data_IF_626278990677
#
_entry.id   IF_626278990677
#
_cell.length_a   1.000
_cell.length_b   1.000
_cell.length_c   1.000
_cell.angle_alpha   90.00
_cell.angle_beta   90.00
_cell.angle_gamma   90.00
#
_symmetry.space_group_name_H-M   'P 1'
#
loop_
_entity.id
_entity.type
_entity.pdbx_description
1 polymer ?
#
# COMPACT_ATOMS: atom_id res chain seq x y z
N UNK A 1 -13.85 11.97 -51.30
CA UNK A 1 -13.41 11.29 -49.88
C UNK A 1 -12.27 13.25 -49.62
N UNK A 2 -12.80 13.54 -48.41
CA UNK A 2 -11.89 14.64 -48.37
C UNK A 2 -11.02 14.03 -47.25
N UNK A 3 -9.92 13.73 -48.06
CA UNK A 3 -8.61 13.39 -47.01
C UNK A 3 -7.70 14.68 -46.64
N UNK A 4 -7.03 15.13 -45.44
CA UNK A 4 -6.84 16.37 -44.67
C UNK A 4 -5.22 16.02 -45.70
N UNK A 5 -4.42 16.75 -45.90
CA UNK A 5 -3.28 16.44 -46.48
C UNK A 5 -2.01 16.34 -44.97
N UNK A 6 -1.33 15.32 -45.32
CA UNK A 6 -0.49 15.05 -44.41
C UNK A 6 0.63 15.85 -43.85
N UNK A 7 0.63 16.60 -42.48
CA UNK A 7 1.11 17.83 -41.93
C UNK A 7 2.47 17.17 -41.52
N UNK A 8 3.60 18.03 -41.96
CA UNK A 8 4.86 17.15 -42.01
C UNK A 8 5.74 17.94 -40.98
N UNK A 9 6.52 18.33 -40.10
CA UNK A 9 6.93 18.83 -38.65
C UNK A 9 8.18 19.65 -38.91
N UNK A 10 8.73 19.07 -40.55
CA UNK A 10 9.95 20.11 -41.26
C UNK A 10 9.17 21.11 -42.16
N UNK A 11 7.70 21.36 -42.12
CA UNK A 11 7.28 22.67 -42.93
C UNK A 11 7.96 23.78 -42.51
N UNK A 12 8.59 24.94 -43.14
CA UNK A 12 8.55 26.29 -42.77
C UNK A 12 7.56 26.82 -42.23
N UNK A 13 7.64 27.35 -41.04
CA UNK A 13 6.07 28.02 -40.15
C UNK A 13 5.70 29.41 -40.86
N UNK A 14 5.27 29.47 -42.38
CA UNK A 14 5.20 30.54 -43.19
C UNK A 14 3.61 31.12 -43.23
N UNK A 15 2.69 30.91 -42.66
CA UNK A 15 1.35 30.83 -42.13
C UNK A 15 1.20 30.98 -41.46
N UNK A 16 -0.09 31.58 -40.79
CA UNK A 16 -0.51 31.55 -39.29
C UNK A 16 -1.24 30.40 -39.04
N UNK A 17 -2.13 29.84 -40.21
CA UNK A 17 -2.54 28.40 -39.68
C UNK A 17 -1.03 27.06 -39.33
N UNK A 18 -0.36 27.39 -39.98
CA UNK A 18 0.41 26.38 -39.68
C UNK A 18 1.52 26.52 -38.42
N UNK A 19 1.30 27.90 -38.01
CA UNK A 19 1.41 28.16 -36.56
C UNK A 19 1.01 27.91 -35.56
N UNK A 20 -0.41 27.48 -36.16
CA UNK A 20 -0.80 27.51 -34.77
C UNK A 20 -1.58 25.83 -34.78
N UNK A 21 -1.40 25.09 -35.87
CA UNK A 21 -1.34 24.03 -35.95
C UNK A 21 -0.70 23.44 -35.52
N UNK A 22 0.73 24.03 -35.07
CA UNK A 22 2.21 23.23 -34.27
C UNK A 22 2.07 23.74 -32.69
N UNK A 23 1.48 24.76 -32.64
CA UNK A 23 1.08 25.14 -31.54
C UNK A 23 0.23 24.05 -30.73
N UNK A 24 -1.17 24.14 -31.17
CA UNK A 24 -1.59 22.96 -30.74
C UNK A 24 -1.37 21.26 -30.32
N UNK A 25 0.01 20.84 -31.41
CA UNK A 25 0.17 20.24 -31.15
C UNK A 25 1.38 19.51 -30.28
N UNK A 26 2.19 20.88 -30.61
CA UNK A 26 3.31 20.49 -30.09
C UNK A 26 4.15 21.27 -28.38
N UNK A 27 2.62 22.27 -28.31
CA UNK A 27 3.02 23.50 -27.77
C UNK A 27 3.53 23.18 -25.85
N UNK A 28 2.95 22.11 -25.66
CA UNK A 28 3.05 21.33 -24.43
C UNK A 28 4.55 21.31 -23.78
N UNK A 29 4.91 20.85 -25.09
CA UNK A 29 6.97 20.22 -24.94
C UNK A 29 8.07 21.71 -25.55
N UNK A 30 6.95 22.72 -25.76
CA UNK A 30 8.08 23.80 -26.36
C UNK A 30 8.81 24.73 -25.46
N UNK A 31 9.82 25.17 -25.68
CA UNK A 31 10.02 25.82 -25.02
C UNK A 31 10.46 27.91 -25.14
N UNK A 32 9.61 28.36 -24.47
CA UNK A 32 9.33 30.00 -24.75
C UNK A 32 9.99 31.00 -25.02
N UNK A 33 11.30 29.96 -24.72
CA UNK A 33 12.77 31.23 -24.42
C UNK A 33 13.59 30.57 -25.86
N UNK A 34 13.29 29.18 -26.42
CA UNK A 34 13.50 29.00 -27.51
C UNK A 34 12.84 28.73 -28.69
N UNK A 35 11.68 29.80 -28.86
CA UNK A 35 11.03 29.54 -29.97
C UNK A 35 11.72 29.54 -31.42
N UNK A 36 11.35 28.62 -32.66
CA UNK A 36 11.72 28.56 -34.12
C UNK A 36 11.21 30.16 -34.06
N UNK A 37 12.13 30.32 -35.49
CA UNK A 37 11.57 32.04 -36.05
C UNK A 37 10.29 32.26 -36.45
N UNK A 38 10.01 31.07 -36.88
CA UNK A 38 8.47 31.29 -37.60
C UNK A 38 7.20 31.25 -36.68
N UNK A 39 7.71 30.49 -35.13
CA UNK A 39 6.64 31.07 -34.16
C UNK A 39 7.63 31.87 -33.37
N UNK A 40 8.28 32.93 -33.77
CA UNK A 40 8.16 34.30 -32.77
C UNK A 40 7.38 35.36 -33.11
N UNK A 41 6.33 35.15 -33.18
CA UNK A 41 5.60 36.26 -32.97
C UNK A 41 4.62 37.04 -32.23
N UNK A 42 4.59 37.86 -32.17
CA UNK A 42 4.16 38.63 -30.84
C UNK A 42 2.76 38.05 -30.40
N UNK A 43 1.47 37.46 -31.30
CA UNK A 43 0.33 36.47 -30.90
C UNK A 43 0.61 35.35 -30.57
N UNK A 44 2.03 34.40 -30.90
CA UNK A 44 2.38 33.19 -30.45
C UNK A 44 2.69 33.17 -29.32
N UNK A 45 3.50 34.12 -28.98
CA UNK A 45 4.04 34.35 -27.53
C UNK A 45 2.97 34.41 -26.24
N UNK A 46 2.22 35.29 -27.01
CA UNK A 46 1.05 35.73 -25.61
C UNK A 46 0.70 33.94 -26.20
N UNK A 47 0.05 33.49 -26.90
CA UNK A 47 -0.57 31.95 -26.57
C UNK A 47 0.09 31.35 -25.87
N UNK A 48 1.80 31.03 -25.58
CA UNK A 48 2.35 30.36 -25.07
C UNK A 48 2.85 30.20 -23.79
N UNK A 49 2.94 32.20 -23.33
CA UNK A 49 2.52 32.48 -22.01
C UNK A 49 1.45 32.14 -21.17
N UNK A 50 0.21 31.92 -21.65
CA UNK A 50 -0.62 31.59 -21.40
C UNK A 50 -0.89 30.31 -21.48
N UNK A 51 -0.67 29.41 -22.26
CA UNK A 51 -0.13 27.95 -21.91
C UNK A 51 0.62 27.59 -21.01
N UNK A 52 1.86 28.27 -20.77
CA UNK A 52 2.66 28.11 -19.84
C UNK A 52 2.15 28.18 -18.47
N UNK A 53 1.17 29.50 -17.96
CA UNK A 53 0.83 29.65 -16.47
C UNK A 53 0.05 28.36 -16.04
N UNK A 54 -1.11 28.22 -17.15
CA UNK A 54 -1.97 26.92 -17.07
C UNK A 54 -1.19 25.49 -16.97
N UNK A 55 -0.02 25.41 -17.51
CA UNK A 55 1.17 24.03 -17.59
C UNK A 55 1.42 24.38 -16.06
N UNK A 56 2.18 25.46 -15.77
CA UNK A 56 2.78 25.22 -14.09
C UNK A 56 1.62 25.40 -13.09
N UNK A 57 0.24 25.94 -13.41
CA UNK A 57 -0.90 25.96 -12.87
C UNK A 57 -0.86 23.87 -12.17
N UNK A 58 -1.15 23.00 -13.57
CA UNK A 58 -1.25 21.87 -13.80
C UNK A 58 -0.41 21.08 -13.05
N UNK A 59 0.85 21.37 -13.07
CA UNK A 59 2.07 20.54 -12.70
C UNK A 59 2.11 20.93 -10.69
N UNK A 60 2.06 22.14 -10.45
CA UNK A 60 1.84 21.90 -8.85
C UNK A 60 0.70 21.26 -8.64
N UNK A 61 -0.22 21.46 -9.02
CA UNK A 61 -1.61 20.64 -8.76
C UNK A 61 -1.59 19.41 -8.59
N UNK A 62 -0.92 18.90 -9.65
CA UNK A 62 -0.30 16.94 -9.13
C UNK A 62 1.01 16.91 -8.65
N UNK A 63 1.92 18.09 -8.03
CA UNK A 63 2.49 17.76 -7.08
C UNK A 63 2.15 17.55 -5.89
N UNK A 64 1.13 18.56 -5.62
CA UNK A 64 0.48 18.44 -4.50
C UNK A 64 -0.48 17.57 -3.86
N UNK A 65 -1.10 16.96 -4.98
CA UNK A 65 -1.95 15.53 -4.86
C UNK A 65 -1.13 14.03 -4.60
N UNK A 66 0.27 14.02 -5.38
CA UNK A 66 1.53 13.23 -4.89
C UNK A 66 1.84 13.47 -3.54
N UNK A 67 2.01 14.51 -3.44
CA UNK A 67 2.55 14.59 -1.59
C UNK A 67 1.24 14.50 -0.72
N UNK A 68 -0.16 14.51 -1.03
CA UNK A 68 -1.42 14.01 -0.70
C UNK A 68 -1.20 12.54 0.00
N UNK A 69 -1.06 12.27 -1.19
CA UNK A 69 -0.98 10.34 -1.75
C UNK A 69 -0.10 9.84 -0.95
N UNK A 70 1.00 10.17 -0.77
CA UNK A 70 2.05 9.80 0.06
C UNK A 70 1.90 9.36 0.85
N UNK A 71 1.44 10.82 1.83
CA UNK A 71 0.98 10.65 3.25
C UNK A 71 0.00 9.50 4.03
N UNK A 72 -0.82 9.31 2.81
CA UNK A 72 -2.01 8.70 2.86
C UNK A 72 -1.57 7.28 2.92
N UNK A 73 -0.41 7.09 1.94
CA UNK A 73 -0.42 5.70 2.13
C UNK A 73 0.84 4.86 2.91
N UNK A 74 1.74 6.25 3.70
CA UNK A 74 2.73 6.05 4.82
C UNK A 74 1.54 5.79 6.06
N UNK A 75 1.12 6.27 6.39
CA UNK A 75 0.01 5.88 6.91
C UNK A 75 -0.89 5.12 6.99
N UNK A 76 -1.42 4.39 6.22
CA UNK A 76 -1.35 3.48 5.73
C UNK A 76 -0.72 1.98 6.13
N UNK A 77 -0.02 2.27 5.72
CA UNK A 77 1.16 1.28 6.20
C UNK A 77 1.76 1.36 7.58
N UNK A 78 2.19 2.50 7.79
CA UNK A 78 1.92 2.31 9.08
C UNK A 78 1.06 1.65 10.24
N UNK A 79 -0.17 1.89 10.12
CA UNK A 79 -1.09 1.46 11.04
C UNK A 79 -1.68 0.05 10.43
N UNK A 80 -1.19 -0.87 9.37
CA UNK A 80 -1.46 -2.06 9.05
C UNK A 80 -0.05 -2.92 9.81
N UNK A 81 0.83 -1.98 9.77
CA UNK A 81 2.18 -2.66 10.68
C UNK A 81 1.95 -2.95 11.87
N UNK A 82 1.23 -1.70 12.54
CA UNK A 82 0.94 -1.86 14.06
C UNK A 82 -0.36 -2.46 14.23
N UNK A 83 -0.84 -2.95 13.58
CA UNK A 83 -2.20 -3.63 13.99
C UNK A 83 -1.60 -5.05 13.73
N UNK A 84 -1.00 -5.67 12.81
CA UNK A 84 -0.07 -7.12 12.21
C UNK A 84 0.57 -7.53 13.62
N UNK A 85 1.49 -6.35 14.50
CA UNK A 85 2.12 -6.13 16.03
C UNK A 85 0.89 -6.74 16.37
N UNK A 86 -0.02 -5.77 16.79
CA UNK A 86 -0.70 -6.34 18.01
C UNK A 86 -1.68 -7.40 18.09
N UNK A 87 -2.04 -7.92 16.67
CA UNK A 87 -2.44 -9.35 16.64
C UNK A 87 -1.26 -10.13 17.02
N UNK A 88 -0.12 -10.05 16.39
CA UNK A 88 1.15 -11.09 16.72
C UNK A 88 0.65 -11.58 18.48
N UNK A 89 0.74 -9.49 19.49
CA UNK A 89 1.07 -10.40 20.28
C UNK A 89 0.13 -10.57 21.31
N UNK A 90 -1.13 -10.21 20.96
CA UNK A 90 -2.18 -11.12 21.16
C UNK A 90 -2.24 -12.44 20.73
N UNK A 91 -1.80 -13.01 19.68
CA UNK A 91 -1.69 -14.30 19.50
C UNK A 91 -0.43 -14.89 20.25
N UNK A 92 0.40 -14.51 20.75
CA UNK A 92 1.30 -15.10 21.71
C UNK A 92 0.82 -14.96 23.00
N UNK A 93 0.59 -13.92 23.52
CA UNK A 93 -0.64 -14.24 25.08
C UNK A 93 -1.50 -15.59 24.92
N UNK A 94 -2.25 -15.58 24.14
CA UNK A 94 -3.10 -16.48 24.17
C UNK A 94 -2.72 -17.43 23.49
N UNK A 95 -1.74 -17.94 23.10
CA UNK A 95 -0.85 -19.22 22.95
C UNK A 95 -0.11 -19.76 24.09
N UNK A 96 0.60 -18.44 25.38
CA UNK A 96 1.26 -18.95 26.46
C UNK A 96 0.41 -19.09 27.11
N UNK A 97 -1.20 -18.66 27.37
CA UNK A 97 -1.73 -18.45 28.44
C UNK A 97 -2.82 -20.75 28.32
N UNK A 98 -2.37 -20.86 27.04
CA UNK A 98 -2.99 -22.01 26.74
C UNK A 98 -2.07 -22.84 27.58
N UNK A 99 -0.60 -22.77 26.67
CA UNK A 99 0.56 -23.46 27.09
C UNK A 99 0.19 -23.75 29.04
N UNK A 100 0.05 -22.59 29.59
CA UNK A 100 -0.01 -22.75 30.90
C UNK A 100 -0.97 -23.45 31.39
N UNK A 101 -2.69 -23.26 30.90
CA UNK A 101 -3.86 -24.23 31.59
C UNK A 101 -3.10 -25.67 31.04
N UNK A 102 -2.55 -26.18 30.02
CA UNK A 102 -2.19 -27.51 29.76
C UNK A 102 -1.02 -27.88 30.40
N UNK A 103 -0.07 -27.33 31.08
CA UNK A 103 0.47 -27.38 32.19
C UNK A 103 0.23 -27.97 33.28
N UNK A 104 -0.51 -26.93 33.71
CA UNK A 104 -1.49 -27.35 35.31
C UNK A 104 -2.47 -28.18 35.02
N UNK A 105 -3.36 -28.58 33.80
CA UNK A 105 -4.39 -29.51 34.07
C UNK A 105 -3.22 -31.40 34.22
N UNK A 106 -1.92 -30.88 33.29
CA UNK A 106 -0.63 -32.02 33.30
C UNK A 106 -0.45 -32.74 34.91
N UNK A 107 0.06 -31.48 35.66
CA UNK A 107 0.13 -31.57 36.78
C UNK A 107 -0.86 -32.14 37.77
N UNK A 108 -1.80 -31.46 37.55
CA UNK A 108 -2.80 -32.11 38.21
C UNK A 108 -3.59 -33.83 38.12
N UNK A 109 -3.37 -33.80 36.84
CA UNK A 109 -3.37 -35.44 36.20
C UNK A 109 -2.19 -35.58 36.87
N UNK A 110 -1.70 -35.51 37.11
CA UNK A 110 -0.38 -36.40 37.70
C UNK A 110 -0.40 -36.57 39.12
N UNK A 111 -0.98 -35.50 40.13
CA UNK A 111 -1.00 -35.58 41.33
C UNK A 111 -2.24 -36.51 41.48
N UNK A 112 -3.12 -36.21 41.03
CA UNK A 112 -4.20 -37.89 40.99
C UNK A 112 -3.63 -38.54 40.72
N UNK A 113 -3.01 -39.39 39.82
CA UNK A 113 -2.53 -40.33 39.71
C UNK A 113 -1.52 -41.08 40.50
N UNK A 114 -0.63 -40.51 41.20
CA UNK A 114 0.49 -40.31 42.24
C UNK A 114 -0.99 -40.48 43.85
N UNK A 115 -1.93 -40.27 44.02
CA UNK A 115 -2.41 -40.46 45.34
C UNK A 115 -3.51 -41.44 44.95
N UNK A 116 -4.14 -41.58 43.39
CA UNK A 116 -4.53 -42.99 43.34
C UNK A 116 -3.81 -44.48 43.92
N UNK A 117 -2.44 -44.23 43.09
CA UNK A 117 -1.64 -45.09 43.07
C UNK A 117 -1.00 -45.53 44.90
N UNK A 118 -0.95 -44.44 45.39
CA UNK A 118 -0.34 -44.51 46.81
C UNK A 118 -1.52 -45.19 48.08
N UNK A 119 -2.99 -44.92 47.44
CA UNK A 119 -4.18 -45.80 47.86
C UNK A 119 -4.35 -46.88 47.37
N UNK A 120 -4.37 -47.30 46.05
CA UNK A 120 -4.26 -48.59 45.92
C UNK A 120 -2.65 -49.53 46.23
N UNK A 121 -1.91 -48.84 46.99
CA UNK A 121 -0.94 -49.43 47.46
C UNK A 121 -1.28 -49.79 48.89
N UNK A 122 -1.89 -48.97 49.76
CA UNK A 122 -2.30 -49.01 51.39
C UNK A 122 -3.47 -49.93 51.11
N UNK A 123 -4.58 -49.97 50.00
CA UNK A 123 -5.26 -50.95 49.87
C UNK A 123 -4.78 -52.53 49.49
N UNK A 124 -3.86 -52.36 48.99
CA UNK A 124 -3.10 -53.92 48.70
C UNK A 124 -1.93 -53.96 49.80
N UNK A 125 -1.51 -53.35 50.90
CA UNK A 125 -1.15 -53.73 52.03
C UNK A 125 -2.02 -53.66 52.99
N UNK A 126 -3.25 -53.56 53.02
CA UNK A 126 -4.08 -53.47 53.96
C UNK A 126 -4.74 -55.12 53.81
N UNK A 127 -4.35 -55.94 52.52
CA UNK A 127 -4.94 -57.69 52.74
C UNK A 127 -6.27 -57.44 51.97
N UNK A 128 -6.75 -55.97 51.47
CA UNK A 128 -8.11 -56.06 50.77
C UNK A 128 -7.76 -55.63 49.36
N UNK A 129 -8.19 -57.44 49.19
CA UNK A 129 -8.45 -58.09 47.52
C UNK A 129 -9.52 -57.59 47.26
N UNK A 130 -9.97 -56.92 45.91
CA UNK A 130 -10.96 -56.86 45.07
C UNK A 130 -11.41 -57.80 44.46
N UNK A 131 -11.67 -58.81 45.19
CA UNK A 131 -12.59 -59.89 44.35
C UNK A 131 -13.71 -59.20 43.64
N UNK A 132 -13.70 -59.44 42.08
CA UNK A 132 -15.22 -59.15 41.32
C UNK A 132 -15.66 -60.02 41.71
N UNK A 133 -17.14 -60.14 42.72
CA UNK A 133 -17.60 -61.08 42.29
C UNK A 133 -18.74 -60.33 40.86
N UNK A 134 -19.18 -61.49 40.01
CA UNK A 134 -20.08 -61.36 38.80
C UNK A 134 -21.25 -60.87 39.45
#
# INVERSE_FOLDING_TARGET
>A
MLQLPYWNPEHLLNSDKERWVHFFREGENMDMNNLPEGMDTEEMRQAFAVLDNFASNKEDYFLYLKRLEAARQERTWKNAVEQARKELEQARMMAEQECREKEQERREKEQARKEAERLAALLKKAGISYEDDE
#
